data_IF_020729686110
#
_entry.id   IF_020729686110
#
_cell.length_a   1.000
_cell.length_b   1.000
_cell.length_c   1.000
_cell.angle_alpha   90.00
_cell.angle_beta   90.00
_cell.angle_gamma   90.00
#
_symmetry.space_group_name_H-M   'P 1'
#
loop_
_entity.id
_entity.type
_entity.pdbx_description
1 polymer ?
#
# COMPACT_ATOMS: atom_id res chain seq x y z
N UNK A 1 0.09 8.75 -13.11
CA UNK A 1 0.08 9.95 -11.70
C UNK A 1 0.14 8.97 -10.44
N UNK A 2 1.04 9.93 -9.42
CA UNK A 2 0.93 9.41 -8.30
C UNK A 2 0.41 10.22 -6.97
N UNK A 3 -0.43 9.66 -6.23
CA UNK A 3 -1.27 10.49 -5.02
C UNK A 3 -0.27 9.64 -4.17
N UNK A 4 0.26 10.76 -3.10
CA UNK A 4 1.03 9.92 -2.07
C UNK A 4 0.23 10.58 -0.62
N UNK A 5 -0.02 9.45 0.48
CA UNK A 5 -0.26 9.74 1.45
C UNK A 5 0.78 10.05 2.70
N UNK A 6 0.64 11.49 3.36
CA UNK A 6 1.32 11.45 4.28
C UNK A 6 0.64 12.13 5.61
N UNK A 7 0.56 11.91 7.12
CA UNK A 7 0.17 11.86 8.03
C UNK A 7 0.19 13.08 8.32
N UNK A 8 -0.41 14.13 8.67
CA UNK A 8 -0.25 15.96 9.23
C UNK A 8 0.81 16.10 10.10
N UNK A 9 1.15 14.47 11.26
CA UNK A 9 1.65 14.54 12.33
C UNK A 9 3.18 13.66 12.41
N UNK A 10 3.26 13.06 10.83
CA UNK A 10 4.37 12.91 10.79
C UNK A 10 5.89 14.20 10.24
N UNK A 11 7.07 13.51 11.06
CA UNK A 11 8.02 14.67 10.81
C UNK A 11 9.57 14.03 11.10
N UNK A 12 9.31 13.07 10.78
CA UNK A 12 10.91 12.37 10.37
C UNK A 12 10.67 11.54 8.88
N UNK A 13 11.45 13.55 8.38
CA UNK A 13 11.28 13.40 7.24
C UNK A 13 12.31 12.36 6.26
N UNK A 14 13.26 11.53 6.80
CA UNK A 14 13.85 10.54 6.36
C UNK A 14 13.23 9.27 6.45
N UNK A 15 11.92 9.47 6.87
CA UNK A 15 11.26 8.06 7.16
C UNK A 15 10.20 8.21 6.13
N UNK A 16 10.00 9.56 6.43
CA UNK A 16 8.39 9.99 4.64
C UNK A 16 9.57 9.38 3.58
N UNK A 17 10.57 10.21 2.88
CA UNK A 17 11.35 9.77 1.84
C UNK A 17 11.21 8.45 1.83
N UNK A 18 11.77 7.46 2.79
CA UNK A 18 11.92 5.69 2.61
C UNK A 18 11.15 5.12 2.20
N UNK A 19 10.10 5.60 2.93
CA UNK A 19 8.61 4.61 3.21
C UNK A 19 8.21 5.44 1.14
N UNK A 20 7.38 6.26 1.14
CA UNK A 20 6.80 6.47 -0.07
C UNK A 20 7.52 6.23 -1.04
N UNK A 21 9.55 6.07 -0.95
CA UNK A 21 10.42 5.52 -2.12
C UNK A 21 9.60 3.95 -2.03
N UNK A 22 9.75 3.20 -1.74
CA UNK A 22 8.95 1.97 -1.37
C UNK A 22 8.03 1.04 -1.63
N UNK A 23 6.74 2.09 -1.15
CA UNK A 23 5.89 2.04 -1.91
C UNK A 23 5.26 2.57 -3.25
N UNK A 24 5.88 3.78 -3.56
CA UNK A 24 5.93 3.90 -5.32
C UNK A 24 6.15 3.02 -5.82
N UNK A 25 8.16 2.30 -5.62
CA UNK A 25 8.61 1.50 -6.51
C UNK A 25 7.22 0.07 -6.67
N UNK A 26 7.33 -0.14 -5.89
CA UNK A 26 6.39 -1.43 -5.72
C UNK A 26 4.91 -1.39 -6.34
N UNK A 27 4.29 -0.33 -5.94
CA UNK A 27 3.18 -0.06 -6.82
C UNK A 27 3.19 0.31 -8.26
N UNK A 28 4.56 0.66 -8.83
CA UNK A 28 4.88 0.45 -9.96
C UNK A 28 5.13 -0.96 -10.78
N UNK A 29 6.17 -1.51 -9.72
CA UNK A 29 5.99 -2.67 -10.23
C UNK A 29 4.69 -3.42 -10.72
N UNK A 30 4.01 -3.40 -9.19
CA UNK A 30 2.66 -4.27 -9.40
C UNK A 30 1.61 -3.52 -10.65
N UNK A 31 1.32 -2.21 -11.04
CA UNK A 31 0.82 -1.95 -11.82
C UNK A 31 1.70 -2.15 -13.52
N UNK A 32 2.77 -2.61 -13.63
CA UNK A 32 3.57 -2.77 -14.87
C UNK A 32 3.30 -4.16 -14.83
N UNK A 33 2.88 -5.51 -14.08
CA UNK A 33 2.74 -6.98 -14.08
C UNK A 33 1.37 -6.84 -14.34
N UNK A 34 0.57 -6.13 -13.71
CA UNK A 34 -0.91 -6.04 -13.69
C UNK A 34 -1.15 -6.97 -12.56
N UNK A 35 -0.77 -6.71 -11.08
CA UNK A 35 -1.18 -7.39 -9.74
C UNK A 35 -1.68 -6.45 -8.88
N UNK A 36 -2.29 -6.46 -8.04
CA UNK A 36 -2.80 -7.93 -8.11
C UNK A 36 -4.20 -8.18 -9.37
N UNK A 37 -4.02 -9.77 -9.60
CA UNK A 37 -5.41 -9.98 -10.09
C UNK A 37 -6.54 -10.22 -9.75
N UNK A 38 -7.89 -10.35 -10.68
CA UNK A 38 -8.92 -10.38 -9.12
C UNK A 38 -9.05 -11.54 -8.78
N UNK A 39 -8.94 -12.34 -9.04
CA UNK A 39 -8.96 -13.97 -8.79
C UNK A 39 -8.16 -13.89 -7.37
N UNK A 40 -6.96 -13.29 -7.48
CA UNK A 40 -5.72 -13.41 -6.12
C UNK A 40 -6.08 -12.32 -5.17
N UNK A 41 -7.30 -11.22 -5.83
CA UNK A 41 -8.30 -10.41 -4.69
C UNK A 41 -8.97 -11.28 -4.32
N UNK A 42 -9.89 -12.28 -4.75
CA UNK A 42 -10.86 -12.89 -4.02
C UNK A 42 -10.00 -14.29 -3.28
N UNK A 43 -9.49 -14.69 -3.75
CA UNK A 43 -8.76 -15.61 -2.74
C UNK A 43 -8.12 -15.37 -1.48
N UNK A 44 -7.98 -13.92 -1.28
CA UNK A 44 -7.23 -13.63 0.20
C UNK A 44 -8.29 -12.62 0.53
N UNK A 45 -9.49 -12.83 0.03
CA UNK A 45 -10.70 -11.53 0.31
C UNK A 45 -10.37 -11.77 1.98
N UNK A 46 -10.38 -13.09 2.54
CA UNK A 46 -11.07 -13.08 4.17
C UNK A 46 -10.03 -13.50 4.94
N UNK A 47 -8.77 -13.31 4.02
CA UNK A 47 -7.40 -13.16 5.48
C UNK A 47 -6.86 -12.33 5.30
N UNK A 48 -7.58 -10.90 4.95
CA UNK A 48 -6.51 -9.90 4.60
C UNK A 48 -7.36 -9.27 5.62
N UNK A 49 -6.88 -8.23 6.85
CA UNK A 49 -7.14 -7.92 7.67
C UNK A 49 -6.66 -6.70 7.13
N UNK A 50 -7.99 -5.56 7.55
CA UNK A 50 -7.85 -3.98 6.99
C UNK A 50 -7.43 -3.46 8.50
N UNK A 51 -6.20 -2.31 8.91
CA UNK A 51 -6.24 -2.08 9.40
C UNK A 51 -7.40 -1.41 10.51
N UNK A 52 -8.29 -0.10 10.11
CA UNK A 52 -9.11 0.10 10.88
C UNK A 52 -10.47 -0.81 10.86
N UNK A 53 -10.35 -1.80 10.15
CA UNK A 53 -11.69 -2.86 10.27
C UNK A 53 -11.47 -3.82 11.46
N UNK A 54 -12.66 -3.20 12.43
CA UNK A 54 -12.60 -3.71 14.21
C UNK A 54 -13.02 -5.10 14.09
N UNK A 55 -12.51 -6.12 13.50
CA UNK A 55 -12.60 -7.60 13.79
C UNK A 55 -11.60 -8.44 14.96
N UNK A 56 -12.57 -8.68 15.53
CA UNK A 56 -11.45 -8.94 17.26
C UNK A 56 -10.06 -10.15 16.92
#
# INVERSE_FOLDING_TARGET
IVNVFVHPSASARKRVFINNYKATRNAIRKAMEGLPTVDDGIENAEIARHPFRNDP
#
